data_IF_631094502934
#
_entry.id   IF_631094502934
#
_cell.length_a   1.000
_cell.length_b   1.000
_cell.length_c   1.000
_cell.angle_alpha   90.00
_cell.angle_beta   90.00
_cell.angle_gamma   90.00
#
_symmetry.space_group_name_H-M   'P 1'
#
loop_
_entity.id
_entity.type
_entity.pdbx_description
1 polymer ?
#
# COMPACT_ATOMS: atom_id res chain seq x y z
N UNK A 1 27.80 18.05 13.63
CA UNK A 1 26.65 17.35 12.59
C UNK A 1 25.55 16.76 13.00
N UNK A 2 26.06 15.73 13.84
CA UNK A 2 24.76 14.38 14.57
C UNK A 2 23.76 15.66 15.15
N UNK A 3 24.00 16.65 16.05
CA UNK A 3 23.35 17.53 17.09
C UNK A 3 22.56 18.30 16.20
N UNK A 4 22.83 18.79 15.02
CA UNK A 4 21.84 19.62 14.34
C UNK A 4 21.05 18.75 13.65
N UNK A 5 20.95 17.59 12.77
CA UNK A 5 20.28 16.70 12.39
C UNK A 5 18.99 16.08 13.38
N UNK A 6 19.28 15.72 14.86
CA UNK A 6 18.81 15.92 15.76
C UNK A 6 17.72 16.66 16.03
N UNK A 7 17.95 18.10 16.02
CA UNK A 7 17.46 19.37 16.25
C UNK A 7 16.19 19.50 15.18
N UNK A 8 16.71 19.43 14.14
CA UNK A 8 15.60 19.72 12.74
C UNK A 8 14.58 18.17 12.93
N UNK A 9 15.10 16.88 13.33
CA UNK A 9 13.96 16.13 12.91
C UNK A 9 12.94 16.13 14.73
N UNK A 10 13.37 16.64 15.67
CA UNK A 10 12.29 16.92 16.82
C UNK A 10 11.49 17.76 16.38
N UNK A 11 11.58 19.17 15.53
CA UNK A 11 10.76 19.95 15.58
C UNK A 11 9.97 19.89 14.36
N UNK A 12 9.95 18.90 13.68
CA UNK A 12 9.01 18.63 12.23
C UNK A 12 8.21 17.22 12.79
N UNK A 13 8.12 16.66 13.53
CA UNK A 13 7.72 15.49 14.51
C UNK A 13 6.58 16.03 14.92
N UNK A 14 6.41 16.73 16.20
CA UNK A 14 5.23 17.66 16.49
C UNK A 14 4.06 18.15 15.75
N UNK A 15 4.44 18.42 14.70
CA UNK A 15 4.00 18.86 13.23
C UNK A 15 3.29 18.15 12.65
N UNK A 16 3.93 16.82 12.19
CA UNK A 16 3.60 15.63 11.48
C UNK A 16 2.45 14.82 12.55
N UNK A 17 2.45 14.99 13.74
CA UNK A 17 1.75 14.28 14.81
C UNK A 17 0.56 15.40 14.52
N UNK A 18 0.29 16.69 14.61
CA UNK A 18 -0.77 17.70 14.52
C UNK A 18 -1.26 16.49 12.98
N UNK A 19 -1.02 17.32 12.20
CA UNK A 19 -1.34 17.24 10.96
C UNK A 19 -1.97 15.52 10.92
N UNK A 20 -1.29 14.29 11.00
CA UNK A 20 -2.00 13.23 10.89
C UNK A 20 -3.33 12.86 11.97
N UNK A 21 -3.07 13.80 13.50
CA UNK A 21 -4.25 13.76 14.05
C UNK A 21 -5.59 14.45 13.50
N UNK A 22 -5.62 15.25 12.45
CA UNK A 22 -6.48 16.14 12.13
C UNK A 22 -6.81 15.22 10.62
N UNK A 23 -5.92 14.56 10.27
CA UNK A 23 -6.60 13.49 9.00
C UNK A 23 -7.35 12.60 9.23
N UNK A 24 -6.95 11.76 10.64
CA UNK A 24 -7.98 10.71 11.12
C UNK A 24 -9.12 11.06 11.76
N UNK A 25 -9.28 12.65 12.61
CA UNK A 25 -10.13 12.84 12.79
C UNK A 25 -11.24 13.18 11.64
N UNK A 26 -11.04 13.67 11.13
CA UNK A 26 -11.72 13.90 9.57
C UNK A 26 -12.29 12.42 8.29
N UNK A 27 -11.00 11.62 8.50
CA UNK A 27 -11.83 10.08 7.81
C UNK A 27 -12.45 9.70 8.83
N UNK A 28 -12.69 9.71 10.10
CA UNK A 28 -13.32 9.05 11.16
C UNK A 28 -14.75 9.35 10.68
N UNK A 29 -14.64 10.75 10.11
CA UNK A 29 -16.14 11.28 10.30
C UNK A 29 -16.58 11.29 8.93
N UNK A 30 -15.89 11.25 7.75
CA UNK A 30 -16.09 12.00 6.53
C UNK A 30 -15.89 10.75 5.28
N UNK A 31 -15.38 9.47 5.80
CA UNK A 31 -14.68 8.65 4.87
C UNK A 31 -15.29 7.14 5.42
N UNK A 32 -16.42 6.96 4.92
CA UNK A 32 -17.47 5.39 4.95
C UNK A 32 -16.29 4.73 4.55
N UNK A 33 -15.81 4.29 4.68
CA UNK A 33 -15.35 2.62 3.92
C UNK A 33 -15.94 1.22 3.80
N UNK A 34 -16.69 0.60 2.87
CA UNK A 34 -17.53 -0.57 2.79
C UNK A 34 -16.37 -1.74 2.89
N UNK A 35 -15.20 -1.61 2.36
CA UNK A 35 -14.51 -2.60 1.89
C UNK A 35 -13.15 -2.80 3.21
N UNK A 36 -13.35 -3.65 3.81
CA UNK A 36 -12.72 -3.47 5.38
C UNK A 36 -10.87 -4.27 5.23
N UNK A 37 -10.96 -4.39 3.99
CA UNK A 37 -9.46 -4.91 3.67
C UNK A 37 -8.30 -2.99 3.34
N UNK A 38 -9.77 -1.80 2.91
CA UNK A 38 -8.99 -0.72 2.79
C UNK A 38 -9.30 0.31 3.88
N UNK A 39 -9.57 -0.07 5.43
CA UNK A 39 -10.20 1.04 6.41
C UNK A 39 -8.84 1.54 6.63
N UNK A 40 -9.25 2.51 7.43
CA UNK A 40 -8.34 3.48 8.31
C UNK A 40 -7.12 2.54 8.99
N UNK A 41 -7.32 1.47 9.47
CA UNK A 41 -5.79 0.08 9.76
C UNK A 41 -5.18 0.32 8.76
N UNK A 42 -5.76 0.03 7.23
CA UNK A 42 -4.83 0.18 6.26
C UNK A 42 -3.92 1.63 5.80
N UNK A 43 -4.55 2.15 6.49
CA UNK A 43 -3.64 3.65 5.95
C UNK A 43 -2.42 3.96 7.35
N UNK A 44 -3.28 3.33 8.55
CA UNK A 44 -2.24 3.15 9.08
C UNK A 44 -1.17 2.71 8.96
N UNK A 45 -0.84 1.14 8.48
CA UNK A 45 -0.11 0.64 8.35
C UNK A 45 0.86 0.74 7.33
N UNK A 46 0.04 1.66 5.74
CA UNK A 46 0.71 2.09 5.12
C UNK A 46 1.76 3.64 5.52
N UNK A 47 1.14 4.45 6.58
CA UNK A 47 1.78 5.01 6.93
C UNK A 47 3.20 4.82 7.85
N UNK A 48 3.06 3.59 8.44
CA UNK A 48 4.05 2.89 9.32
C UNK A 48 4.82 2.21 8.27
N UNK A 49 4.76 1.73 7.04
CA UNK A 49 6.08 1.00 6.12
C UNK A 49 6.30 2.56 5.81
N UNK A 50 5.47 3.82 5.59
CA UNK A 50 6.48 4.47 4.84
C UNK A 50 7.54 5.40 5.81
N UNK A 51 7.19 5.35 6.95
CA UNK A 51 8.08 5.35 8.08
C UNK A 51 9.56 4.67 7.83
N UNK A 52 9.20 3.39 8.00
CA UNK A 52 9.98 2.95 7.87
C UNK A 52 10.80 2.43 6.68
N UNK A 53 10.35 3.23 5.60
CA UNK A 53 10.87 2.89 4.13
C UNK A 53 11.56 4.27 3.75
N UNK A 54 11.06 5.40 4.69
CA UNK A 54 12.26 6.36 4.43
C UNK A 54 13.29 6.62 5.60
N UNK A 55 13.09 6.29 6.39
CA UNK A 55 14.52 6.17 7.98
C UNK A 55 15.61 5.38 6.73
N UNK A 56 15.28 4.56 6.04
CA UNK A 56 16.85 3.81 5.83
C UNK A 56 17.10 3.93 4.21
N UNK A 57 16.26 4.89 3.39
CA UNK A 57 16.86 4.99 2.12
C UNK A 57 17.69 6.84 2.17
N UNK A 58 18.49 7.16 1.65
CA UNK A 58 19.48 7.83 1.32
C UNK A 58 19.16 9.57 1.22
N UNK A 59 17.85 9.44 0.56
CA UNK A 59 17.56 10.38 -0.22
C UNK A 59 16.63 10.94 0.96
N UNK A 60 16.37 12.09 1.61
CA UNK A 60 15.37 13.26 2.43
C UNK A 60 13.83 13.14 1.57
N UNK A 61 13.16 12.27 1.93
CA UNK A 61 11.74 12.53 1.74
C UNK A 61 10.73 13.60 2.84
N UNK A 62 10.37 14.25 2.14
CA UNK A 62 8.99 15.30 2.59
C UNK A 62 8.49 14.47 3.99
N UNK A 63 8.20 14.23 4.98
CA UNK A 63 7.45 13.44 5.93
C UNK A 63 5.89 13.85 5.89
N UNK A 64 5.62 15.37 5.61
CA UNK A 64 4.40 15.96 5.56
C UNK A 64 3.60 14.88 4.10
N UNK A 65 4.45 15.14 3.02
CA UNK A 65 4.00 14.70 1.60
C UNK A 65 3.57 13.46 1.86
N UNK A 66 4.17 12.82 2.38
CA UNK A 66 4.19 10.94 2.80
C UNK A 66 3.15 10.71 3.89
N UNK A 67 3.42 11.55 5.06
CA UNK A 67 1.79 11.37 5.65
C UNK A 67 0.46 11.49 4.48
N UNK A 68 0.74 12.90 4.69
CA UNK A 68 -1.01 12.96 3.63
C UNK A 68 -1.66 12.07 2.29
N UNK A 69 -0.10 11.83 1.92
CA UNK A 69 -0.69 10.61 0.85
C UNK A 69 -0.50 9.37 1.50
N UNK A 70 -0.14 9.27 2.54
CA UNK A 70 -0.58 7.87 2.78
C UNK A 70 -1.76 7.90 3.61
N UNK A 71 -2.16 8.77 3.93
CA UNK A 71 -3.43 8.81 4.51
C UNK A 71 -4.85 9.22 3.63
N UNK A 72 -4.59 9.39 2.62
CA UNK A 72 -5.08 10.10 1.40
C UNK A 72 -5.30 9.25 -0.22
N UNK A 73 -4.58 8.51 0.03
CA UNK A 73 -3.98 7.77 -1.39
C UNK A 73 -5.32 6.75 -1.74
N UNK A 74 -6.63 6.00 -0.85
CA UNK A 74 -7.48 5.85 -1.20
C UNK A 74 -8.81 5.89 -0.85
N UNK A 75 -8.56 7.74 -0.77
CA UNK A 75 -10.08 8.62 -0.59
C UNK A 75 -11.13 8.46 -1.82
N UNK A 76 -10.51 7.78 -2.65
CA UNK A 76 -11.36 7.57 -3.99
C UNK A 76 -10.99 6.21 -4.24
N UNK A 77 -11.56 5.27 -3.96
CA UNK A 77 -11.69 3.62 -4.59
C UNK A 77 -12.74 3.45 -6.29
N UNK A 78 -12.47 3.28 -7.24
CA UNK A 78 -13.54 2.80 -8.30
C UNK A 78 -13.45 1.17 -7.91
N UNK A 79 -14.25 0.70 -8.51
CA UNK A 79 -14.51 -0.92 -8.68
C UNK A 79 -13.74 -1.56 -9.61
N UNK A 80 -13.70 -2.68 -9.13
CA UNK A 80 -12.43 -3.85 -10.19
C UNK A 80 -13.58 -3.46 -11.76
N UNK A 81 -14.80 -3.92 -11.78
CA UNK A 81 -15.38 -3.89 -12.90
C UNK A 81 -15.76 -2.22 -13.44
N UNK A 82 -15.10 -1.05 -12.97
CA UNK A 82 -15.40 0.44 -13.38
C UNK A 82 -14.63 0.81 -14.58
N UNK A 83 -14.95 0.68 -15.44
CA UNK A 83 -14.31 1.04 -16.66
C UNK A 83 -13.08 2.32 -16.85
N UNK A 84 -13.36 2.93 -15.44
CA UNK A 84 -12.63 4.29 -15.30
C UNK A 84 -11.54 4.13 -14.30
N UNK A 85 -11.61 3.15 -13.68
CA UNK A 85 -10.22 2.49 -13.00
C UNK A 85 -9.30 2.86 -13.13
N UNK A 86 -8.59 2.54 -14.17
CA UNK A 86 -7.18 3.14 -14.08
C UNK A 86 -7.00 5.06 -14.19
N UNK A 87 -8.05 5.43 -14.04
CA UNK A 87 -8.34 6.78 -13.74
C UNK A 87 -8.55 6.88 -12.30
N UNK A 88 -8.71 5.86 -10.97
CA UNK A 88 -9.03 6.00 -10.03
C UNK A 88 -8.26 6.82 -9.14
N UNK A 89 -6.61 6.98 -9.05
CA UNK A 89 -5.82 7.77 -8.42
C UNK A 89 -5.44 8.55 -8.75
N UNK A 90 -5.91 8.73 -10.00
CA UNK A 90 -5.42 10.52 -10.56
C UNK A 90 -7.19 11.51 -9.66
N UNK A 91 -8.66 10.55 -10.08
CA UNK A 91 -9.72 11.02 -9.03
C UNK A 91 -9.24 11.51 -8.12
N UNK A 92 -8.36 10.35 -7.48
CA UNK A 92 -7.89 10.59 -5.52
C UNK A 92 -7.15 11.34 -5.41
N UNK A 93 -6.00 11.51 -6.17
CA UNK A 93 -5.22 12.76 -6.31
C UNK A 93 -6.05 14.38 -6.34
N UNK A 94 -6.77 14.16 -7.36
CA UNK A 94 -7.68 16.13 -7.40
C UNK A 94 -8.24 15.84 -6.44
N UNK A 95 -9.41 15.07 -5.59
CA UNK A 95 -10.64 14.90 -4.71
C UNK A 95 -9.70 15.04 -3.74
N UNK A 96 -8.18 14.88 -3.40
CA UNK A 96 -7.35 15.16 -1.89
C UNK A 96 -6.77 16.55 -2.19
N UNK A 97 -6.57 17.20 -2.95
CA UNK A 97 -6.11 18.37 -3.43
C UNK A 97 -7.39 19.06 -3.03
N UNK A 98 -8.40 19.10 -3.27
CA UNK A 98 -9.65 19.73 -3.14
C UNK A 98 -10.08 19.79 -1.92
N UNK A 99 -9.84 18.70 -0.99
CA UNK A 99 -9.95 18.56 0.74
C UNK A 99 -9.21 19.20 1.32
N UNK A 100 -7.83 19.43 0.78
CA UNK A 100 -6.87 19.75 1.64
C UNK A 100 -7.12 21.54 1.63
N UNK A 101 -7.41 22.14 0.33
CA UNK A 101 -7.72 23.33 0.30
C UNK A 101 -9.61 23.79 0.94
N UNK A 102 -10.29 23.26 0.55
CA UNK A 102 -11.03 23.61 1.34
C UNK A 102 -10.91 23.53 2.96
N UNK A 103 -10.47 22.19 3.62
CA UNK A 103 -10.91 21.91 5.29
C UNK A 103 -9.70 21.89 5.76
N UNK A 104 -8.54 22.12 5.48
CA UNK A 104 -7.32 21.75 6.12
C UNK A 104 -6.58 23.46 5.59
N UNK A 105 -7.38 24.53 5.67
CA UNK A 105 -6.88 25.73 5.01
C UNK A 105 -5.51 26.21 5.56
N UNK A 106 -4.89 25.76 6.40
CA UNK A 106 -3.58 26.09 6.97
C UNK A 106 -2.37 25.02 6.44
N UNK A 107 -2.72 24.01 5.76
CA UNK A 107 -2.05 23.22 4.97
C UNK A 107 -0.74 24.02 3.93
N UNK A 108 -0.06 23.29 4.05
CA UNK A 108 1.21 24.33 2.69
C UNK A 108 0.93 23.75 1.52
N UNK A 109 0.47 25.06 0.99
CA UNK A 109 -0.36 25.16 -0.26
C UNK A 109 1.35 24.32 -1.73
N UNK A 110 2.13 24.90 -1.25
CA UNK A 110 3.29 24.56 -2.22
C UNK A 110 3.45 23.17 -2.04
N UNK A 111 3.43 22.59 -1.08
CA UNK A 111 3.54 20.52 -1.52
C UNK A 111 2.59 20.12 -2.25
N UNK A 112 1.09 20.74 -2.41
CA UNK A 112 0.54 20.30 -3.02
C UNK A 112 0.24 19.62 -4.32
N UNK A 113 1.81 20.04 -5.25
CA UNK A 113 2.05 19.26 -6.51
C UNK A 113 2.58 17.77 -6.19
N UNK A 114 3.26 17.72 -5.06
CA UNK A 114 4.06 16.84 -4.47
C UNK A 114 2.92 15.57 -4.02
N UNK A 115 2.18 15.70 -3.62
CA UNK A 115 0.82 14.93 -3.24
C UNK A 115 0.15 14.68 -4.30
N UNK A 116 -0.36 15.26 -4.69
CA UNK A 116 -1.12 14.98 -5.57
C UNK A 116 0.10 14.03 -6.78
N UNK A 117 1.30 14.07 -7.06
CA UNK A 117 2.04 13.06 -8.03
C UNK A 117 2.44 11.68 -7.14
N UNK A 118 2.40 11.85 -5.74
CA UNK A 118 2.93 10.67 -4.44
C UNK A 118 1.13 9.98 -4.83
N UNK A 119 0.22 10.57 -4.69
CA UNK A 119 -0.88 9.86 -4.51
C UNK A 119 -1.61 9.12 -6.59
N UNK A 120 -1.32 10.04 -7.52
CA UNK A 120 -1.62 9.72 -8.47
C UNK A 120 -0.64 8.41 -8.78
N UNK A 121 1.00 8.62 -8.76
CA UNK A 121 1.36 7.14 -9.05
C UNK A 121 1.29 6.14 -8.18
N UNK A 122 1.25 6.09 -6.90
CA UNK A 122 0.76 4.66 -6.10
C UNK A 122 0.22 3.77 -6.75
N UNK A 123 -0.75 3.99 -7.51
CA UNK A 123 -1.43 2.99 -8.52
C UNK A 123 -1.05 2.15 -9.11
N UNK A 124 -0.72 0.27 -9.05
CA UNK A 124 0.11 -0.13 -10.16
C UNK A 124 -0.20 0.01 -11.50
N UNK A 125 -2.21 0.00 -11.68
CA UNK A 125 -2.75 0.07 -12.91
C UNK A 125 -2.83 1.49 -13.80
N UNK A 126 -2.56 2.57 -13.10
CA UNK A 126 -2.41 3.52 -13.44
C UNK A 126 -0.95 3.92 -14.71
N UNK A 127 0.25 2.95 -13.71
CA UNK A 127 1.44 2.68 -14.23
C UNK A 127 2.14 4.33 -14.80
N UNK A 128 1.78 5.09 -14.02
CA UNK A 128 2.49 6.39 -14.04
C UNK A 128 3.89 6.57 -13.08
N UNK A 129 5.16 6.94 -13.56
CA UNK A 129 6.39 7.15 -13.18
C UNK A 129 6.09 8.08 -11.61
N UNK A 130 7.36 7.47 -11.11
CA UNK A 130 7.36 7.79 -9.68
C UNK A 130 8.33 8.47 -9.57
N UNK A 131 8.34 10.30 -9.69
CA UNK A 131 9.58 10.82 -10.24
C UNK A 131 9.77 11.73 -8.82
N UNK A 132 9.84 11.08 -7.57
CA UNK A 132 10.00 11.41 -6.60
C UNK A 132 9.97 10.66 -5.61
N UNK A 133 10.95 10.36 -4.50
CA UNK A 133 11.03 9.91 -3.53
C UNK A 133 10.19 9.31 -2.47
N UNK A 134 8.88 10.57 -2.06
CA UNK A 134 7.94 10.30 -1.89
C UNK A 134 6.57 9.33 -2.75
N UNK A 135 6.95 9.32 -3.78
CA UNK A 135 6.23 8.92 -4.66
C UNK A 135 6.65 7.39 -4.71
N UNK A 136 7.76 7.04 -4.70
CA UNK A 136 8.55 5.58 -4.76
C UNK A 136 8.03 4.91 -3.19
N UNK A 137 8.41 5.83 -2.39
CA UNK A 137 7.93 5.28 -1.27
C UNK A 137 6.45 4.70 -0.65
N UNK A 138 5.87 5.69 -0.93
CA UNK A 138 4.00 5.86 -1.11
C UNK A 138 3.60 3.91 -1.70
N UNK A 139 4.61 3.79 -3.06
CA UNK A 139 3.99 3.06 -3.75
C UNK A 139 4.53 1.71 -2.67
N UNK A 140 5.70 1.82 -2.55
CA UNK A 140 6.19 0.75 -2.31
C UNK A 140 5.39 0.77 -0.82
N UNK A 141 5.50 1.23 0.01
CA UNK A 141 4.74 1.02 1.54
C UNK A 141 3.49 0.20 1.48
N UNK A 142 2.48 1.01 0.60
CA UNK A 142 0.79 0.10 0.00
C UNK A 142 0.87 -1.04 -0.28
N UNK A 143 2.20 -1.48 -1.46
CA UNK A 143 2.76 -2.84 -2.00
C UNK A 143 3.21 -4.03 -0.59
N UNK A 144 3.23 -3.14 -0.15
CA UNK A 144 3.79 -4.24 1.71
C UNK A 144 2.86 -4.69 1.63
N UNK A 145 1.46 -4.13 1.86
CA UNK A 145 0.37 -4.56 2.76
C UNK A 145 -0.23 -5.34 2.17
N UNK A 146 -0.21 -6.05 0.66
CA UNK A 146 -0.16 -7.52 0.11
C UNK A 146 1.08 -8.81 0.64
N UNK A 147 2.16 -8.35 0.80
CA UNK A 147 3.01 -9.29 1.54
C UNK A 147 2.98 -9.62 3.39
N UNK A 148 3.89 -10.69 3.11
CA UNK A 148 3.52 -11.31 4.98
C UNK A 148 2.34 -11.76 5.15
N UNK A 149 2.20 -12.11 6.84
CA UNK A 149 1.53 -12.43 7.42
C UNK A 149 -0.22 -11.76 7.24
N UNK A 150 -0.36 -10.34 6.93
CA UNK A 150 -1.22 -9.37 6.78
C UNK A 150 -1.37 -9.52 5.19
N UNK A 151 -0.68 -9.68 4.28
CA UNK A 151 -0.99 -10.47 2.90
C UNK A 151 -1.77 -11.42 2.83
N UNK A 152 -1.11 -12.24 3.31
CA UNK A 152 -1.92 -13.71 3.52
C UNK A 152 -3.37 -13.69 3.76
N UNK A 153 -3.48 -12.99 4.90
CA UNK A 153 -4.84 -12.73 5.35
C UNK A 153 -5.92 -11.68 4.40
N UNK A 154 -5.32 -10.77 3.68
CA UNK A 154 -5.92 -10.48 2.84
C UNK A 154 -6.24 -11.09 1.71
N UNK A 155 -5.17 -11.86 1.33
CA UNK A 155 -5.70 -12.78 -0.16
C UNK A 155 -6.57 -13.68 0.21
N UNK A 156 -7.16 -14.07 1.56
CA UNK A 156 -8.03 -15.57 1.79
C UNK A 156 -9.21 -14.51 1.98
N UNK A 157 -9.23 -13.52 2.95
CA UNK A 157 -10.37 -12.81 2.69
C UNK A 157 -11.28 -12.08 1.17
N UNK A 158 -10.42 -11.49 0.48
CA UNK A 158 -10.66 -11.12 -0.99
C UNK A 158 -11.37 -12.52 -1.23
N UNK A 159 -10.31 -13.93 -1.41
CA UNK A 159 -10.70 -14.92 -2.09
C UNK A 159 -12.34 -15.38 -1.95
N UNK A 160 -12.21 -14.80 -0.23
CA UNK A 160 -13.37 -15.71 -0.17
C UNK A 160 -15.14 -14.36 -0.49
N UNK A 161 -14.86 -13.15 -0.38
CA UNK A 161 -15.49 -12.14 -0.81
C UNK A 161 -15.81 -12.19 -2.59
N UNK A 162 -14.54 -13.11 -3.20
CA UNK A 162 -14.94 -13.42 -5.06
C UNK A 162 -15.60 -14.83 -4.95
N UNK A 163 -15.74 -15.19 -4.12
CA UNK A 163 -16.06 -17.04 -4.42
C UNK A 163 -15.01 -17.65 -4.92
N UNK A 164 -13.89 -17.47 -4.85
CA UNK A 164 -13.04 -18.17 -5.23
C UNK A 164 -12.91 -19.28 -4.65
N UNK A 165 -12.04 -20.59 -4.99
CA UNK A 165 -11.92 -22.02 -3.84
C UNK A 165 -10.30 -21.81 -3.20
N UNK A 166 -10.01 -22.13 -2.05
CA UNK A 166 -8.45 -21.91 -1.45
C UNK A 166 -7.58 -22.37 -2.15
N UNK A 167 -7.62 -23.49 -2.94
CA UNK A 167 -6.67 -24.33 -4.22
C UNK A 167 -7.53 -24.99 -5.11
N UNK A 168 -6.66 -25.73 -5.71
CA UNK A 168 -7.18 -26.47 -7.06
C UNK A 168 -6.73 -27.92 -6.60
N UNK A 169 -8.08 -28.71 -5.82
CA UNK A 169 -8.09 -29.98 -5.01
C UNK A 169 -7.70 -31.50 -6.06
N UNK A 170 -7.01 -31.17 -7.49
CA UNK A 170 -6.52 -32.23 -7.75
C UNK A 170 -4.95 -31.87 -8.20
N UNK A 171 -5.03 -30.53 -8.39
CA UNK A 171 -3.34 -29.95 -8.38
C UNK A 171 -2.94 -29.08 -7.62
N UNK A 172 -2.83 -28.86 -6.35
CA UNK A 172 -3.14 -27.80 -5.38
C UNK A 172 -1.70 -26.59 -5.88
N UNK A 173 -0.40 -27.81 -6.09
CA UNK A 173 0.61 -26.62 -6.40
C UNK A 173 0.94 -26.25 -8.13
N UNK A 174 -0.53 -26.98 -8.84
CA UNK A 174 -0.61 -26.42 -10.44
C UNK A 174 0.97 -27.00 -11.11
N UNK A 175 1.01 -28.37 -11.16
CA UNK A 175 2.29 -28.96 -11.49
C UNK A 175 2.09 -29.43 -12.87
N UNK A 176 0.60 -29.24 -13.21
CA UNK A 176 0.17 -30.24 -14.39
C UNK A 176 -1.17 -29.08 -14.94
N UNK A 177 -1.20 -27.69 -14.33
CA UNK A 177 -2.28 -26.83 -14.99
C UNK A 177 -1.41 -25.94 -14.84
N UNK A 178 -2.06 -24.54 -15.96
CA UNK A 178 -2.13 -23.18 -15.71
C UNK A 178 -2.78 -22.62 -14.45
N UNK A 179 -1.95 -21.81 -13.77
CA UNK A 179 -2.22 -20.77 -12.58
C UNK A 179 -3.22 -20.33 -13.13
N UNK A 180 -4.28 -20.53 -12.13
CA UNK A 180 -5.82 -19.23 -11.99
C UNK A 180 -6.08 -18.73 -10.77
N UNK A 181 -5.65 -17.27 -10.56
CA UNK A 181 -5.65 -16.80 -9.74
C UNK A 181 -7.30 -15.95 -9.15
N UNK A 182 -7.77 -16.22 -10.14
CA UNK A 182 -9.47 -15.66 -9.80
C UNK A 182 -10.34 -17.30 -9.63
N UNK A 183 -9.94 -18.12 -9.86
CA UNK A 183 -10.32 -19.36 -9.10
C UNK A 183 -9.96 -20.17 -7.79
N UNK A 184 -8.47 -20.09 -7.63
CA UNK A 184 -7.73 -20.26 -6.90
C UNK A 184 -6.96 -19.51 -6.11
N UNK A 185 -7.40 -19.07 -4.85
CA UNK A 185 -6.72 -18.21 -4.07
C UNK A 185 -4.96 -18.86 -3.84
N UNK A 186 -5.20 -19.85 -3.18
CA UNK A 186 -3.46 -20.26 -3.26
C UNK A 186 -2.48 -19.91 -5.04
N UNK A 187 -2.93 -19.72 -6.10
CA UNK A 187 -2.70 -19.37 -7.12
C UNK A 187 -2.11 -18.19 -7.11
N UNK A 188 -2.59 -17.15 -6.46
CA UNK A 188 -2.24 -15.66 -6.59
C UNK A 188 -0.86 -15.40 -5.78
N UNK A 189 -0.48 -16.32 -5.25
CA UNK A 189 0.81 -16.64 -4.39
C UNK A 189 1.81 -16.00 -5.49
N UNK A 190 2.01 -17.05 -6.74
CA UNK A 190 2.38 -17.61 -7.60
C UNK A 190 2.24 -16.26 -8.82
N UNK A 191 1.35 -15.89 -9.12
CA UNK A 191 1.00 -15.09 -9.90
C UNK A 191 1.16 -13.49 -9.73
N UNK A 192 1.21 -13.95 -8.61
CA UNK A 192 1.35 -12.10 -8.10
C UNK A 192 2.18 -11.71 -7.09
N UNK A 193 2.17 -12.04 -5.80
CA UNK A 193 2.60 -11.93 -4.38
C UNK A 193 4.41 -12.04 -4.49
N UNK A 194 4.55 -13.64 -4.83
CA UNK A 194 5.55 -13.44 -4.63
C UNK A 194 6.93 -12.78 -6.04
N UNK A 195 6.28 -11.69 -6.80
CA UNK A 195 6.61 -10.93 -7.70
C UNK A 195 6.90 -9.57 -7.88
N UNK A 196 6.58 -9.43 -6.37
CA UNK A 196 6.22 -8.08 -5.92
C UNK A 196 7.48 -7.42 -5.83
N UNK A 197 8.21 -7.69 -5.01
CA UNK A 197 9.51 -7.39 -4.46
C UNK A 197 10.65 -6.89 -5.78
N UNK A 198 10.54 -7.81 -7.17
CA UNK A 198 11.17 -7.58 -8.10
C UNK A 198 10.33 -6.16 -8.52
N UNK A 199 9.12 -5.43 -8.25
CA UNK A 199 8.28 -4.39 -8.63
C UNK A 199 8.68 -3.09 -7.67
N UNK A 200 8.95 -3.21 -6.71
CA UNK A 200 9.50 -1.91 -5.46
C UNK A 200 10.71 -1.60 -6.42
N UNK A 201 10.82 -0.12 -5.61
CA UNK A 201 11.03 1.65 -6.67
C UNK A 201 12.59 2.08 -5.69
N UNK A 202 12.36 1.74 -3.99
CA UNK A 202 13.06 2.01 -3.06
C UNK A 202 14.45 0.40 -2.79
N UNK A 203 15.21 0.95 -2.59
CA UNK A 203 16.24 -0.63 -2.38
C UNK A 203 15.73 -1.15 -0.81
N UNK A 204 15.46 0.15 0.48
CA UNK A 204 14.98 -0.49 1.24
C UNK A 204 13.56 -1.42 1.43
N UNK A 205 12.56 -0.43 0.76
CA UNK A 205 11.36 -1.08 0.33
C UNK A 205 11.57 -2.64 -0.71
N UNK A 206 12.75 -2.78 -1.26
CA UNK A 206 12.85 -3.55 -1.80
C UNK A 206 13.12 -5.22 -0.58
N UNK A 207 14.08 -4.56 0.17
CA UNK A 207 14.46 -5.82 1.26
C UNK A 207 13.60 -6.02 2.10
N UNK A 208 13.07 -5.12 2.46
CA UNK A 208 11.73 -5.54 2.97
C UNK A 208 10.65 -6.29 2.76
N UNK A 209 10.28 -6.28 1.36
CA UNK A 209 9.03 -6.83 0.83
C UNK A 209 9.97 -8.23 0.11
N UNK A 210 11.13 -8.58 -0.07
CA UNK A 210 11.74 -9.76 0.08
C UNK A 210 12.00 -10.72 1.22
N UNK A 211 12.01 -10.22 2.49
CA UNK A 211 11.49 -10.64 3.70
C UNK A 211 10.20 -11.40 3.81
N UNK A 212 9.38 -10.43 3.44
CA UNK A 212 8.08 -10.56 3.38
C UNK A 212 6.87 -11.69 2.82
N UNK A 213 7.99 -11.77 1.48
CA UNK A 213 7.68 -12.58 0.71
C UNK A 213 8.13 -14.05 0.86
N UNK A 214 9.37 -14.05 1.33
CA UNK A 214 10.04 -15.32 1.83
C UNK A 214 9.06 -16.23 3.08
N UNK A 215 8.17 -14.91 4.11
CA UNK A 215 7.12 -15.78 5.02
C UNK A 215 6.32 -16.48 4.15
N UNK A 216 5.42 -15.92 3.00
CA UNK A 216 4.72 -16.37 2.10
C UNK A 216 4.97 -17.55 1.40
N UNK A 217 5.87 -17.51 0.93
CA UNK A 217 6.98 -19.14 0.43
C UNK A 217 6.90 -19.75 1.34
N UNK A 218 7.37 -19.77 3.08
CA UNK A 218 6.86 -20.47 4.22
C UNK A 218 5.71 -20.95 4.18
N UNK A 219 4.73 -19.95 4.17
CA UNK A 219 3.68 -20.25 4.81
C UNK A 219 2.89 -21.48 3.37
N UNK A 220 2.95 -21.40 2.33
CA UNK A 220 2.56 -21.87 1.08
C UNK A 220 2.84 -23.16 1.09
N UNK A 221 4.29 -23.30 1.29
CA UNK A 221 5.31 -25.12 1.24
C UNK A 221 4.59 -25.71 2.61
N UNK A 222 4.17 -24.97 3.98
CA UNK A 222 3.49 -25.43 4.97
C UNK A 222 1.94 -25.88 4.58
N UNK A 223 1.04 -25.16 3.78
CA UNK A 223 -0.04 -25.10 3.87
C UNK A 223 -0.39 -26.51 2.54
N UNK A 224 0.27 -26.75 1.61
CA UNK A 224 1.04 -27.36 0.51
C UNK A 224 1.12 -29.12 1.23
N UNK A 225 2.03 -28.67 2.16
CA UNK A 225 2.17 -30.11 3.21
C UNK A 225 1.06 -30.77 3.42
N UNK A 226 0.05 -29.61 4.07
CA UNK A 226 -0.99 -30.19 5.23
C UNK A 226 -1.87 -30.80 3.98
N UNK A 227 -2.09 -30.22 2.77
CA UNK A 227 -2.85 -30.86 1.86
C UNK A 227 -2.83 -32.13 0.92
N UNK A 228 -1.70 -32.73 1.01
CA UNK A 228 -0.56 -33.60 0.11
C UNK A 228 0.17 -34.99 0.96
N UNK A 229 0.02 -34.42 2.82
CA UNK A 229 0.51 -35.39 3.30
C UNK A 229 -0.69 -36.04 3.73
N UNK A 230 -0.65 -37.53 3.61
CA UNK A 230 -1.93 -38.23 4.41
C UNK A 230 -1.56 -38.97 5.53
#
# INVERSE_FOLDING_TARGET
MICFLMYFYYMEQPQIDHWRNLFIDWLNTNWAQDDKAHDLHHLHRVWRNCKKIASEEPDHADMLVLLTAAYFHDLVSLPKSDPDRKNSSWLCAEKTVDLLNKEFRKFPSEILPAVHHAIHAHSFSANVQTNSIEAAILQDADRMEALGAMGIARLFYTAGLMGSNLYNADDPAAKHRILNDSSFALDHIDVKLLKLPATMKTVSGRRMAETEAAYILDFKTKMLKEITED
#
